data_IF_160844887655
#
_entry.id   IF_160844887655
#
_cell.length_a   1.000
_cell.length_b   1.000
_cell.length_c   1.000
_cell.angle_alpha   90.00
_cell.angle_beta   90.00
_cell.angle_gamma   90.00
#
_symmetry.space_group_name_H-M   'P 1'
#
loop_
_entity.id
_entity.type
_entity.pdbx_description
1 polymer ?
#
# COMPACT_ATOMS: atom_id res chain seq x y z
N UNK A 1 -8.85 9.18 -38.83
CA UNK A 1 -8.59 9.78 -37.46
C UNK A 1 -8.34 8.56 -36.89
N UNK A 2 -6.93 8.64 -36.09
CA UNK A 2 -6.05 7.67 -35.46
C UNK A 2 -7.05 7.26 -33.91
N UNK A 3 -7.35 6.00 -34.25
CA UNK A 3 -8.12 5.08 -32.93
C UNK A 3 -7.35 5.34 -32.20
N UNK A 4 -5.67 5.60 -32.35
CA UNK A 4 -4.41 5.34 -31.28
C UNK A 4 -4.56 6.51 -30.58
N UNK A 5 -5.10 7.58 -30.63
CA UNK A 5 -5.29 8.94 -29.60
C UNK A 5 -6.31 8.49 -28.38
N UNK A 6 -7.55 7.59 -28.72
CA UNK A 6 -8.50 7.57 -28.10
C UNK A 6 -8.09 7.00 -26.71
N UNK A 7 -6.94 5.93 -26.98
CA UNK A 7 -6.36 5.31 -26.24
C UNK A 7 -5.57 5.45 -24.98
N UNK A 8 -4.61 6.26 -25.65
CA UNK A 8 -3.46 7.26 -25.04
C UNK A 8 -4.07 8.53 -24.07
N UNK A 9 -5.42 9.12 -24.16
CA UNK A 9 -6.00 10.03 -23.41
C UNK A 9 -6.86 9.38 -22.17
N UNK A 10 -7.16 7.98 -22.32
CA UNK A 10 -7.54 7.09 -21.48
C UNK A 10 -6.96 6.79 -20.12
N UNK A 11 -5.74 6.43 -20.65
CA UNK A 11 -4.89 5.87 -19.71
C UNK A 11 -4.13 6.93 -18.98
N UNK A 12 -4.21 8.71 -19.53
CA UNK A 12 -3.94 9.34 -18.25
C UNK A 12 -5.00 10.16 -16.87
N UNK A 13 -6.07 9.08 -17.45
CA UNK A 13 -6.98 10.01 -16.29
C UNK A 13 -7.10 8.79 -15.26
N UNK A 14 -6.70 7.22 -15.65
CA UNK A 14 -6.79 5.94 -14.53
C UNK A 14 -5.87 6.54 -13.21
N UNK A 15 -5.05 7.53 -13.11
CA UNK A 15 -4.06 8.12 -12.61
C UNK A 15 -4.24 8.62 -11.23
N UNK A 16 -6.00 8.88 -11.58
CA UNK A 16 -6.39 10.38 -10.87
C UNK A 16 -7.08 10.04 -9.90
N UNK A 17 -7.01 8.76 -8.98
CA UNK A 17 -8.13 8.07 -8.32
C UNK A 17 -7.57 8.72 -6.91
N UNK A 18 -6.23 8.56 -6.78
CA UNK A 18 -5.42 8.77 -5.40
C UNK A 18 -4.67 10.19 -5.60
N UNK A 19 -4.67 11.12 -5.94
CA UNK A 19 -4.20 12.23 -6.17
C UNK A 19 -4.56 13.30 -5.29
N UNK A 20 -4.49 13.74 -4.27
CA UNK A 20 -5.24 14.79 -3.59
C UNK A 20 -4.81 16.16 -3.76
N UNK A 21 -5.08 17.33 -4.28
CA UNK A 21 -4.58 18.55 -3.99
C UNK A 21 -4.13 18.94 -3.10
N UNK A 22 -2.83 19.83 -3.38
CA UNK A 22 -2.37 20.48 -1.96
C UNK A 22 -3.41 21.34 -1.45
N UNK A 23 -2.89 21.89 0.01
CA UNK A 23 -3.54 22.60 0.15
C UNK A 23 -3.16 24.16 0.00
N UNK A 24 -3.93 24.96 0.05
CA UNK A 24 -3.92 26.77 -0.16
C UNK A 24 -2.86 27.14 0.55
N UNK A 25 -2.86 27.30 1.69
CA UNK A 25 -2.23 27.69 3.04
C UNK A 25 -1.72 26.27 3.60
N UNK A 26 -0.54 26.70 3.93
CA UNK A 26 0.43 25.77 4.87
C UNK A 26 -0.09 25.51 6.35
N UNK A 27 -0.31 24.48 6.57
CA UNK A 27 -0.95 24.05 8.11
C UNK A 27 0.09 23.30 8.52
N UNK A 28 0.21 22.81 10.01
CA UNK A 28 0.76 22.02 11.25
C UNK A 28 0.76 20.69 11.17
N UNK A 29 1.31 19.71 11.60
CA UNK A 29 0.59 18.25 11.37
C UNK A 29 1.59 17.95 12.97
N UNK A 30 1.11 16.86 13.89
CA UNK A 30 1.62 16.50 14.69
C UNK A 30 1.62 14.88 14.63
N UNK A 31 2.48 13.78 14.99
CA UNK A 31 1.54 12.46 15.59
C UNK A 31 2.24 11.61 16.42
N UNK A 32 1.37 11.23 17.03
CA UNK A 32 1.92 9.84 18.66
C UNK A 32 2.89 9.27 18.21
N UNK A 33 4.38 9.81 18.02
CA UNK A 33 5.35 8.48 18.30
C UNK A 33 5.94 7.62 18.73
N UNK A 34 4.96 6.98 19.98
CA UNK A 34 4.81 5.87 20.50
C UNK A 34 3.74 5.24 19.90
N UNK A 35 3.48 4.89 19.33
CA UNK A 35 2.41 3.66 18.50
C UNK A 35 3.47 2.15 18.13
N UNK A 36 2.56 1.21 18.32
CA UNK A 36 3.17 -0.04 18.10
C UNK A 36 3.29 -0.38 16.79
N UNK A 37 3.73 -1.81 15.89
CA UNK A 37 3.31 -2.29 15.28
C UNK A 37 2.67 -3.70 15.61
N UNK A 38 1.98 -3.74 15.26
CA UNK A 38 1.07 -5.59 15.76
C UNK A 38 1.30 -6.35 14.38
N UNK A 39 2.41 -7.22 14.98
CA UNK A 39 2.96 -8.84 13.72
C UNK A 39 2.07 -10.10 13.85
N UNK A 40 1.16 -9.99 12.41
CA UNK A 40 1.10 -11.40 12.42
C UNK A 40 1.36 -12.35 11.06
N UNK A 41 2.16 -13.17 11.98
CA UNK A 41 2.41 -13.95 10.89
C UNK A 41 2.51 -15.49 11.38
N UNK A 42 2.40 -16.47 10.22
CA UNK A 42 2.80 -17.91 10.52
C UNK A 42 3.99 -17.88 11.04
N UNK A 43 3.41 -19.11 10.96
CA UNK A 43 5.51 -20.10 11.67
C UNK A 43 6.37 -20.16 10.69
N UNK A 44 5.93 -20.16 9.31
CA UNK A 44 7.18 -20.08 8.46
C UNK A 44 7.06 -18.80 7.36
N UNK A 45 6.74 -17.77 7.93
CA UNK A 45 6.71 -16.44 7.26
C UNK A 45 8.27 -16.24 6.43
N UNK A 46 7.84 -15.99 5.16
CA UNK A 46 8.45 -15.46 4.18
C UNK A 46 9.07 -14.61 3.93
N UNK A 47 8.09 -13.23 3.93
CA UNK A 47 8.46 -12.05 3.76
C UNK A 47 8.33 -11.47 5.31
N UNK A 48 7.80 -11.64 6.22
CA UNK A 48 7.59 -10.42 7.29
C UNK A 48 8.46 -10.78 8.31
N UNK A 49 9.35 -10.22 8.36
CA UNK A 49 10.62 -9.93 9.55
C UNK A 49 9.94 -9.00 10.97
N UNK A 50 9.67 -9.56 12.17
CA UNK A 50 9.71 -8.77 12.89
C UNK A 50 10.60 -7.77 13.72
N UNK A 51 11.99 -8.38 13.45
CA UNK A 51 13.30 -7.99 13.98
C UNK A 51 13.49 -6.89 13.06
N UNK A 52 12.68 -6.16 11.83
CA UNK A 52 12.83 -5.03 11.18
C UNK A 52 11.93 -4.29 11.52
N UNK A 53 11.17 -4.12 12.55
CA UNK A 53 9.93 -2.88 13.56
C UNK A 53 10.55 -1.71 13.13
N UNK A 54 11.71 -1.30 13.49
CA UNK A 54 12.01 -0.07 13.16
C UNK A 54 12.20 0.00 12.46
N UNK A 55 12.68 -0.05 11.12
CA UNK A 55 12.66 0.10 9.65
C UNK A 55 11.09 0.18 9.20
N UNK A 56 10.48 -0.41 9.34
CA UNK A 56 9.23 0.21 8.79
C UNK A 56 8.26 1.22 9.32
N UNK A 57 8.61 1.14 10.74
CA UNK A 57 8.00 2.34 11.89
C UNK A 57 9.05 3.76 10.47
N UNK A 58 10.05 3.48 10.84
CA UNK A 58 10.88 4.79 10.08
C UNK A 58 10.18 5.23 8.57
N UNK A 59 10.27 4.15 7.82
CA UNK A 59 10.08 4.27 6.39
C UNK A 59 8.59 4.26 6.54
N UNK A 60 7.67 4.08 6.76
CA UNK A 60 6.39 4.45 7.11
C UNK A 60 6.51 6.39 7.77
N UNK A 61 6.79 6.75 8.47
CA UNK A 61 7.13 8.28 9.34
C UNK A 61 8.00 8.84 8.11
N UNK A 62 8.76 8.88 7.41
CA UNK A 62 9.56 9.57 6.73
C UNK A 62 8.91 9.67 5.27
N UNK A 63 8.35 8.82 4.93
CA UNK A 63 7.67 8.84 3.94
C UNK A 63 6.54 9.67 4.01
N UNK A 64 5.22 9.30 4.98
CA UNK A 64 4.46 9.52 5.25
C UNK A 64 4.52 11.31 4.95
N UNK A 65 5.52 11.83 6.07
CA UNK A 65 5.94 13.40 6.31
C UNK A 65 6.65 13.71 5.01
N UNK A 66 7.07 13.30 4.26
CA UNK A 66 7.56 13.62 2.45
C UNK A 66 6.27 14.01 1.95
N UNK A 67 5.51 13.35 2.10
CA UNK A 67 4.04 13.30 1.15
C UNK A 67 2.84 14.19 1.60
N UNK A 68 3.22 14.67 2.86
CA UNK A 68 2.23 15.65 3.40
C UNK A 68 3.05 16.66 3.19
N UNK A 69 4.32 17.12 3.33
CA UNK A 69 5.41 18.33 2.80
C UNK A 69 4.39 18.83 1.37
N UNK A 70 4.69 17.79 0.34
CA UNK A 70 4.39 18.31 -1.19
C UNK A 70 2.56 18.41 -0.95
N UNK A 71 1.22 18.12 0.19
CA UNK A 71 0.36 18.43 0.23
C UNK A 71 0.60 19.98 1.33
N UNK A 72 1.20 20.47 1.43
CA UNK A 72 1.53 21.89 2.20
C UNK A 72 1.16 21.87 3.35
N UNK A 73 1.31 20.13 3.95
CA UNK A 73 0.42 20.18 5.38
C UNK A 73 2.38 20.22 6.20
N UNK A 74 3.26 20.21 7.38
CA UNK A 74 4.51 20.64 7.57
C UNK A 74 4.34 19.58 9.26
N UNK A 75 5.58 18.98 9.00
CA UNK A 75 5.88 18.87 10.76
C UNK A 75 5.78 19.45 11.75
N UNK A 76 5.14 19.80 12.59
CA UNK A 76 5.19 20.60 13.72
C UNK A 76 6.24 20.30 14.83
N UNK A 77 8.00 20.55 14.25
CA UNK A 77 8.96 20.49 14.65
C UNK A 77 9.42 21.03 16.65
N UNK A 78 8.26 21.79 17.17
CA UNK A 78 8.41 22.54 18.49
C UNK A 78 7.37 21.85 18.99
N UNK A 79 7.95 21.28 20.32
CA UNK A 79 7.43 20.33 21.54
C UNK A 79 6.23 21.62 22.20
N UNK A 80 6.39 22.95 22.10
CA UNK A 80 5.73 23.97 22.64
C UNK A 80 4.62 24.79 21.85
N UNK A 81 4.58 24.39 20.57
CA UNK A 81 3.48 24.81 19.79
C UNK A 81 2.33 23.51 19.47
N UNK A 82 1.29 24.34 19.45
CA UNK A 82 0.23 23.84 18.97
C UNK A 82 -0.19 23.14 17.24
N UNK A 83 -0.45 21.84 16.99
CA UNK A 83 -0.75 21.54 15.75
C UNK A 83 -2.12 22.26 14.97
N UNK A 84 -1.64 22.21 13.73
CA UNK A 84 -3.52 22.04 13.17
C UNK A 84 -4.00 20.83 13.57
N UNK A 85 -3.37 20.04 12.98
CA UNK A 85 -3.64 18.81 12.82
C UNK A 85 -2.97 17.75 13.70
N UNK A 86 -3.68 16.88 14.43
CA UNK A 86 -2.81 15.62 14.66
C UNK A 86 -3.44 14.41 14.93
N UNK A 87 -2.51 13.53 14.10
CA UNK A 87 -2.66 12.19 14.09
C UNK A 87 -2.68 11.02 14.76
N UNK A 88 -3.39 10.37 15.55
CA UNK A 88 -3.15 9.55 16.58
C UNK A 88 -3.31 8.20 15.96
N UNK A 89 -2.38 7.41 15.13
CA UNK A 89 -2.36 6.09 15.02
C UNK A 89 -2.77 5.45 16.43
N UNK A 90 -3.75 4.78 16.27
CA UNK A 90 -4.83 3.43 16.91
C UNK A 90 -3.92 2.72 16.94
N UNK A 91 -3.80 1.61 15.53
CA UNK A 91 -3.29 0.28 14.97
C UNK A 91 -2.61 0.59 14.45
N UNK A 92 -1.66 -0.09 13.89
CA UNK A 92 -0.70 -0.20 13.02
C UNK A 92 -0.54 -1.81 12.90
N UNK A 93 -0.79 -2.88 11.51
CA UNK A 93 -1.13 -4.20 11.84
C UNK A 93 0.44 -4.46 10.55
N UNK A 94 0.59 -5.16 10.28
CA UNK A 94 1.37 -5.97 9.30
C UNK A 94 1.29 -7.64 9.29
N UNK A 95 0.19 -8.44 7.97
CA UNK A 95 -0.10 -9.66 7.84
C UNK A 95 0.83 -10.01 6.83
N UNK A 96 1.40 -11.60 7.14
CA UNK A 96 1.86 -12.54 6.81
C UNK A 96 0.86 -14.01 6.64
N UNK A 97 -0.20 -14.35 5.55
CA UNK A 97 -0.72 -15.11 5.26
C UNK A 97 -0.26 -16.12 4.45
N UNK A 98 -0.54 -17.23 4.88
CA UNK A 98 -0.49 -18.12 3.51
C UNK A 98 -1.30 -19.60 3.34
N UNK A 99 -1.53 -19.13 1.89
CA UNK A 99 -2.69 -19.99 1.37
C UNK A 99 -2.32 -21.29 0.62
N UNK A 100 -3.10 -22.26 0.25
CA UNK A 100 -2.84 -23.61 -0.61
C UNK A 100 -3.65 -23.28 -2.16
N UNK A 101 -3.20 -23.61 -3.32
CA UNK A 101 -3.71 -23.13 -4.74
C UNK A 101 -3.13 -25.02 -5.16
N UNK A 102 -4.52 -25.43 -5.87
CA UNK A 102 -3.98 -26.44 -6.44
C UNK A 102 -4.65 -26.08 -7.92
N UNK A 103 -3.81 -26.66 -9.00
CA UNK A 103 -3.97 -26.61 -10.25
C UNK A 103 -5.09 -27.86 -10.73
N UNK A 104 -6.37 -27.29 -11.36
CA UNK A 104 -6.94 -28.08 -11.79
C UNK A 104 -7.29 -28.43 -12.97
N UNK A 105 -6.26 -28.32 -13.75
CA UNK A 105 -6.07 -28.31 -15.47
C UNK A 105 -5.61 -29.77 -16.06
N UNK A 106 -6.33 -30.61 -16.25
CA UNK A 106 -5.76 -32.23 -16.68
C UNK A 106 -5.17 -32.11 -18.16
N UNK A 107 -5.08 -30.64 -18.85
CA UNK A 107 -3.87 -30.73 -19.96
C UNK A 107 -2.74 -29.89 -19.59
N UNK A 108 -2.93 -29.67 -18.45
CA UNK A 108 -1.39 -28.75 -18.02
C UNK A 108 -0.53 -30.36 -17.58
N UNK A 109 1.05 -30.00 -17.64
CA UNK A 109 1.78 -30.31 -16.61
C UNK A 109 1.68 -30.39 -15.45
N UNK A 110 0.76 -28.91 -14.99
CA UNK A 110 0.95 -28.69 -13.61
C UNK A 110 -0.51 -29.57 -12.51
N UNK A 111 -0.88 -30.10 -13.47
CA UNK A 111 -2.23 -30.58 -13.09
C UNK A 111 -1.95 -31.65 -11.57
N UNK A 112 -2.66 -31.34 -10.44
CA UNK A 112 -2.93 -31.73 -9.46
C UNK A 112 -1.32 -31.45 -8.67
N UNK A 113 -0.97 -30.11 -9.01
CA UNK A 113 0.50 -29.47 -8.41
C UNK A 113 -0.33 -28.85 -7.66
N UNK A 114 -0.22 -28.55 -6.02
CA UNK A 114 -0.49 -28.07 -5.20
C UNK A 114 0.82 -26.48 -4.49
N UNK A 115 0.83 -25.47 -4.53
CA UNK A 115 1.36 -24.23 -4.51
C UNK A 115 0.93 -23.99 -3.26
N UNK A 116 1.79 -23.20 -2.25
CA UNK A 116 1.91 -22.54 -1.00
C UNK A 116 2.14 -20.78 -1.47
N UNK A 117 0.50 -20.09 -1.46
CA UNK A 117 1.06 -18.82 -2.26
C UNK A 117 0.99 -17.81 -1.14
N UNK A 118 1.51 -16.97 -0.87
CA UNK A 118 1.38 -16.00 0.44
C UNK A 118 0.71 -14.85 0.13
N UNK A 119 0.11 -14.34 1.10
CA UNK A 119 -0.78 -13.00 1.36
C UNK A 119 0.16 -12.27 1.80
N UNK A 120 0.43 -10.92 1.86
CA UNK A 120 1.13 -9.29 2.99
C UNK A 120 0.50 -8.63 2.40
N UNK A 121 0.01 -8.11 3.41
CA UNK A 121 -1.27 -7.05 4.17
C UNK A 121 -0.49 -6.19 4.57
N UNK A 122 -0.69 -4.80 5.21
CA UNK A 122 -0.36 -3.54 6.62
C UNK A 122 -1.97 -3.20 6.34
N UNK A 123 -2.65 -2.68 7.41
CA UNK A 123 -3.28 -1.97 8.22
C UNK A 123 -2.72 -0.79 8.93
N UNK A 124 -3.61 0.41 8.83
CA UNK A 124 -3.60 1.52 9.60
C UNK A 124 -4.60 2.05 10.33
N UNK A 125 -5.48 1.98 11.15
CA UNK A 125 -6.08 2.67 11.77
C UNK A 125 -5.81 3.86 12.48
N UNK A 126 -6.31 5.27 12.28
CA UNK A 126 -6.23 6.69 13.33
C UNK A 126 -7.22 7.24 13.11
N UNK A 127 -7.06 8.09 14.14
CA UNK A 127 -8.06 9.40 14.15
C UNK A 127 -7.33 10.86 13.59
N UNK A 128 -7.95 11.32 13.69
CA UNK A 128 -7.66 12.79 12.94
C UNK A 128 -8.07 13.97 13.90
N UNK A 129 -7.37 15.09 14.47
CA UNK A 129 -7.90 15.73 15.30
C UNK A 129 -7.67 16.71 14.65
N UNK A 130 -8.51 18.51 14.47
CA UNK A 130 -8.02 19.49 14.55
C UNK A 130 -8.59 20.67 15.50
N UNK A 131 -7.04 21.34 15.30
CA UNK A 131 -7.47 21.49 16.86
C UNK A 131 -7.94 21.87 18.14
N UNK A 132 -7.31 19.98 18.26
CA UNK A 132 -7.83 19.23 19.91
C UNK A 132 -9.19 18.90 19.61
N UNK A 133 -10.19 18.92 18.53
CA UNK A 133 -10.96 18.20 18.07
C UNK A 133 -11.03 17.40 17.14
N UNK A 134 -11.86 15.69 17.80
CA UNK A 134 -11.92 15.01 16.79
C UNK A 134 -12.76 15.16 15.24
N UNK A 135 -12.41 15.50 14.11
CA UNK A 135 -12.60 15.28 13.20
C UNK A 135 -12.99 13.74 12.51
N UNK A 136 -12.51 12.74 12.89
CA UNK A 136 -13.05 11.68 12.47
C UNK A 136 -12.26 10.18 12.64
N UNK A 137 -12.30 9.12 12.57
CA UNK A 137 -11.71 7.56 12.59
C UNK A 137 -11.51 6.81 11.37
N UNK A 138 -10.18 6.84 10.97
CA UNK A 138 -10.20 6.25 9.32
C UNK A 138 -8.83 5.37 9.48
N UNK A 139 -9.14 4.17 8.77
CA UNK A 139 -8.55 3.19 8.22
C UNK A 139 -7.92 3.31 6.86
N UNK A 140 -6.36 2.36 6.49
CA UNK A 140 -6.04 2.45 5.43
C UNK A 140 -5.47 0.78 5.58
N UNK A 141 -5.59 0.48 4.38
CA UNK A 141 -4.57 -0.60 4.14
C UNK A 141 -3.90 -0.88 2.70
N UNK A 142 -3.23 -1.84 2.60
CA UNK A 142 -2.01 -2.31 1.54
C UNK A 142 -1.97 -3.78 1.76
N UNK A 143 -2.32 -4.18 0.28
CA UNK A 143 -2.21 -5.39 0.32
C UNK A 143 -0.70 -5.63 -1.36
N UNK A 144 -0.14 -7.45 -1.25
CA UNK A 144 0.10 -7.97 -2.25
C UNK A 144 0.33 -9.33 -2.07
N UNK A 145 -0.26 -10.03 -2.98
CA UNK A 145 -0.69 -11.51 -2.90
C UNK A 145 0.59 -12.18 -3.99
N UNK A 146 1.55 -13.33 -3.93
CA UNK A 146 2.03 -14.21 -4.68
C UNK A 146 0.82 -14.71 -5.49
N UNK A 147 1.30 -15.07 -7.49
CA UNK A 147 0.45 -15.50 -7.71
C UNK A 147 0.78 -16.43 -8.10
N UNK A 148 -0.24 -17.52 -8.88
CA UNK A 148 -0.05 -18.47 -10.23
C UNK A 148 -0.85 -17.88 -11.31
N UNK A 149 -0.18 -17.59 -12.49
CA UNK A 149 -1.38 -17.62 -13.49
C UNK A 149 -0.64 -18.32 -15.08
N UNK A 150 -1.46 -19.03 -15.89
CA UNK A 150 -1.24 -19.43 -16.85
C UNK A 150 -1.62 -18.38 -18.26
N UNK A 151 -1.96 -17.11 -17.95
CA UNK A 151 -1.95 -15.79 -18.49
C UNK A 151 -0.80 -15.33 -19.60
N UNK A 152 -0.96 -15.45 -20.57
CA UNK A 152 -0.03 -14.56 -22.12
C UNK A 152 0.34 -13.61 -21.24
N UNK A 153 1.90 -13.29 -21.27
CA UNK A 153 2.55 -12.12 -20.96
C UNK A 153 3.11 -11.82 -22.22
N UNK A 154 4.01 -10.13 -22.36
CA UNK A 154 3.97 -9.37 -22.82
C UNK A 154 4.83 -10.37 -24.31
N UNK A 155 5.92 -11.21 -23.89
CA UNK A 155 7.02 -12.08 -24.18
C UNK A 155 6.35 -13.23 -24.80
N UNK A 156 5.16 -13.68 -24.22
CA UNK A 156 4.49 -14.90 -24.65
C UNK A 156 3.81 -14.36 -26.05
N UNK A 157 3.08 -13.25 -26.29
CA UNK A 157 2.46 -12.90 -27.55
C UNK A 157 3.68 -12.13 -28.72
N UNK A 158 4.94 -11.83 -28.00
CA UNK A 158 5.98 -11.70 -29.32
C UNK A 158 6.66 -12.76 -29.68
N UNK A 159 7.17 -13.85 -28.70
CA UNK A 159 7.23 -14.91 -29.14
C UNK A 159 6.40 -16.31 -29.77
N UNK A 160 4.86 -16.04 -29.48
CA UNK A 160 4.25 -17.16 -29.94
C UNK A 160 4.08 -17.89 -28.74
N UNK A 161 4.75 -18.00 -27.76
CA UNK A 161 4.45 -19.39 -26.62
C UNK A 161 3.65 -19.15 -26.01
N UNK A 162 3.14 -20.00 -25.11
CA UNK A 162 1.93 -20.47 -23.94
C UNK A 162 0.71 -19.95 -24.50
N UNK A 163 0.31 -20.32 -26.25
CA UNK A 163 -0.69 -20.07 -26.84
C UNK A 163 -2.43 -20.85 -26.28
N UNK A 164 -1.95 -21.90 -25.56
CA UNK A 164 -2.78 -22.60 -25.15
C UNK A 164 -3.35 -22.50 -23.68
N UNK A 165 -2.39 -21.82 -22.89
CA UNK A 165 -2.34 -21.54 -21.33
C UNK A 165 -2.19 -23.04 -20.72
N UNK A 166 -1.68 -23.77 -21.06
CA UNK A 166 -1.35 -25.28 -20.62
C UNK A 166 -0.11 -24.49 -19.45
N UNK A 167 0.82 -23.74 -19.80
CA UNK A 167 1.67 -23.01 -18.62
C UNK A 167 1.67 -22.78 -17.79
N UNK A 168 1.52 -23.05 -16.38
CA UNK A 168 1.68 -22.03 -15.01
C UNK A 168 3.08 -21.40 -14.82
N UNK A 169 2.58 -19.84 -14.41
CA UNK A 169 3.75 -19.94 -14.15
C UNK A 169 3.66 -18.87 -12.64
N UNK A 170 4.28 -19.18 -11.53
CA UNK A 170 4.72 -18.39 -10.20
C UNK A 170 4.98 -17.18 -10.30
N UNK A 171 4.37 -16.46 -9.21
CA UNK A 171 5.17 -14.51 -9.63
C UNK A 171 5.28 -14.68 -7.86
N UNK A 172 6.79 -14.81 -7.52
CA UNK A 172 6.93 -14.27 -6.58
C UNK A 172 6.82 -12.51 -5.82
N UNK A 173 6.70 -12.06 -4.87
CA UNK A 173 6.64 -10.91 -4.45
C UNK A 173 8.66 -10.90 -4.57
N UNK A 174 8.86 -9.45 -4.05
CA UNK A 174 10.05 -8.74 -4.09
C UNK A 174 10.56 -8.87 -2.44
N UNK A 175 11.69 -9.38 -2.33
CA UNK A 175 12.19 -10.01 -0.42
C UNK A 175 11.65 -8.18 0.79
N UNK A 176 11.74 -7.20 0.01
CA UNK A 176 11.66 -6.04 0.86
C UNK A 176 10.13 -5.76 0.50
N UNK A 177 9.04 -6.54 0.37
CA UNK A 177 7.68 -6.33 -0.06
C UNK A 177 7.22 -5.42 1.13
N UNK A 178 7.38 -5.68 2.30
CA UNK A 178 6.77 -4.98 3.54
C UNK A 178 7.24 -3.36 3.38
N UNK A 179 8.68 -3.03 3.10
CA UNK A 179 8.76 -1.94 2.71
C UNK A 179 7.84 -1.51 2.08
N UNK A 180 8.03 -2.02 0.66
CA UNK A 180 7.43 -1.39 -0.46
C UNK A 180 6.01 -1.11 -0.14
N UNK A 181 4.95 -1.93 0.72
CA UNK A 181 3.88 -1.54 1.17
C UNK A 181 3.56 -0.56 2.08
N UNK A 182 4.60 -0.70 3.02
CA UNK A 182 4.42 0.87 3.95
C UNK A 182 4.76 2.29 3.35
N UNK A 183 5.76 1.70 2.44
CA UNK A 183 5.39 3.22 1.73
C UNK A 183 4.05 3.75 1.22
N UNK A 184 3.48 2.68 0.21
CA UNK A 184 2.50 2.46 -0.47
C UNK A 184 1.43 3.27 0.83
N UNK A 185 1.27 2.44 1.79
CA UNK A 185 0.17 3.00 2.90
C UNK A 185 0.32 4.06 3.39
N UNK A 186 1.76 4.42 3.53
CA UNK A 186 2.11 5.99 3.73
C UNK A 186 1.46 7.07 2.97
N UNK A 187 1.91 6.57 1.52
CA UNK A 187 1.04 8.09 0.30
C UNK A 187 -0.50 7.80 0.64
N UNK A 188 -1.38 7.28 0.85
CA UNK A 188 -2.70 6.12 0.88
C UNK A 188 -3.65 7.22 2.23
N UNK A 189 -2.55 7.05 3.17
CA UNK A 189 -2.88 8.15 4.46
C UNK A 189 -2.80 9.71 4.51
N UNK A 190 -1.19 9.77 3.68
CA UNK A 190 -1.34 10.92 3.14
C UNK A 190 -2.37 11.78 2.50
N UNK A 191 -2.71 11.07 1.49
CA UNK A 191 -3.53 11.67 0.36
C UNK A 191 -5.02 11.97 1.43
N UNK A 192 -5.17 11.03 1.99
CA UNK A 192 -6.69 10.62 2.71
C UNK A 192 -6.53 11.64 4.05
N UNK A 193 -5.39 12.30 4.54
CA UNK A 193 -5.59 13.08 5.07
C UNK A 193 -5.90 14.38 4.82
N UNK A 194 -4.99 14.94 3.61
CA UNK A 194 -5.16 15.97 2.82
C UNK A 194 -6.46 16.11 2.27
N UNK A 195 -7.64 14.99 1.57
CA UNK A 195 -8.87 14.96 1.44
C UNK A 195 -10.26 15.52 2.51
N UNK A 196 -9.86 14.88 3.66
CA UNK A 196 -10.45 15.00 4.64
C UNK A 196 -10.09 16.63 5.27
N UNK A 197 -8.86 17.08 5.62
CA UNK A 197 -8.74 18.58 6.33
C UNK A 197 -9.30 19.33 4.96
N UNK A 198 -9.28 19.35 3.62
CA UNK A 198 -9.65 19.84 2.76
C UNK A 198 -11.76 19.98 2.66
N UNK A 199 -11.88 18.82 3.39
CA UNK A 199 -13.26 19.00 3.43
C UNK A 199 -13.94 19.55 4.59
N UNK A 200 -13.15 19.69 5.29
CA UNK A 200 -14.07 20.88 7.05
C UNK A 200 -12.34 22.09 6.93
N UNK A 201 -12.02 22.45 5.98
CA UNK A 201 -11.96 23.77 5.75
C UNK A 201 -13.01 24.75 4.99
#
# INVERSE_FOLDING_TARGET
>A
MNKYYTIFVLCLFLNACYIAKPLNDSITFSYNQDFEIIFEQTAESKYLNSEQKDIYKNEYVQKLISELDYYNIKLNNSANSKSDIDLVINEFKMSETSSQETINDEKSEYNAYTFTLNDCDIDVEYTLMKNGIEIGKYSNWVDKEEKISNNRNIGDYMFGTNKDNLTYRFKSLDDDIFVTLTKKLANRTAAKITKKIKNKL
#
